data_IF_913557927165
#
_entry.id   IF_913557927165
#
_cell.length_a   1.000
_cell.length_b   1.000
_cell.length_c   1.000
_cell.angle_alpha   90.00
_cell.angle_beta   90.00
_cell.angle_gamma   90.00
#
_symmetry.space_group_name_H-M   'P 1'
#
loop_
_entity.id
_entity.type
_entity.pdbx_description
1 polymer ?
#
# COMPACT_ATOMS: atom_id res chain seq x y z
N UNK A 1 -6.13 45.94 6.73
CA UNK A 1 -6.40 44.82 6.36
C UNK A 1 -7.23 44.25 8.08
N UNK A 2 -8.51 43.82 8.18
CA UNK A 2 -9.16 43.77 9.72
C UNK A 2 -9.96 42.06 10.24
N UNK A 3 -9.36 41.08 11.24
CA UNK A 3 -10.07 40.05 10.99
C UNK A 3 -10.84 40.35 12.03
N UNK A 4 -12.74 39.85 12.11
CA UNK A 4 -12.97 39.99 12.70
C UNK A 4 -14.40 39.04 12.81
N UNK A 5 -14.60 38.28 14.09
CA UNK A 5 -16.42 37.05 13.49
C UNK A 5 -17.37 37.63 12.73
N UNK A 6 -17.51 36.49 12.25
CA UNK A 6 -19.11 36.42 11.33
C UNK A 6 -20.01 36.38 12.50
N UNK A 7 -21.01 36.65 12.00
CA UNK A 7 -22.38 36.44 12.54
C UNK A 7 -23.35 35.99 11.44
N UNK A 8 -24.92 35.57 11.92
CA UNK A 8 -25.43 35.05 11.10
C UNK A 8 -25.99 36.10 10.30
N UNK A 9 -25.94 37.38 9.76
CA UNK A 9 -25.86 38.59 8.80
C UNK A 9 -24.94 38.37 7.83
N UNK A 10 -24.23 37.58 8.00
CA UNK A 10 -23.30 37.52 7.09
C UNK A 10 -23.12 36.33 6.51
N UNK A 11 -24.21 35.77 5.84
CA UNK A 11 -24.59 34.75 5.31
C UNK A 11 -24.29 35.08 3.52
N UNK A 12 -24.71 35.93 3.27
CA UNK A 12 -24.51 36.14 2.04
C UNK A 12 -23.10 36.37 1.14
N UNK A 13 -22.26 36.97 2.22
CA UNK A 13 -20.66 36.95 2.05
C UNK A 13 -20.18 35.40 2.35
N UNK A 14 -20.17 34.77 3.40
CA UNK A 14 -20.17 33.51 3.55
C UNK A 14 -20.28 32.65 2.26
N UNK A 15 -21.80 32.29 1.80
CA UNK A 15 -21.87 31.96 0.47
C UNK A 15 -20.65 32.28 -0.41
N UNK A 16 -20.68 33.29 -0.60
CA UNK A 16 -19.85 33.83 -1.92
C UNK A 16 -18.53 33.28 -1.56
N UNK A 17 -18.01 33.35 -0.50
CA UNK A 17 -16.46 33.22 -0.43
C UNK A 17 -16.50 31.10 -0.45
N UNK A 18 -17.11 30.44 -0.07
CA UNK A 18 -17.19 29.42 0.16
C UNK A 18 -17.88 29.00 -1.82
N UNK A 19 -18.48 29.50 -2.32
CA UNK A 19 -19.05 29.03 -4.09
C UNK A 19 -17.38 29.34 -4.58
N UNK A 20 -16.92 30.48 -4.14
CA UNK A 20 -15.35 30.13 -4.63
C UNK A 20 -14.14 29.37 -4.57
N UNK A 21 -14.40 28.99 -2.81
CA UNK A 21 -13.93 27.93 -2.77
C UNK A 21 -13.96 26.62 -3.50
N UNK A 22 -15.07 26.23 -3.45
CA UNK A 22 -15.56 25.09 -3.94
C UNK A 22 -15.16 24.99 -5.79
N UNK A 23 -15.35 26.17 -6.28
CA UNK A 23 -14.69 26.46 -7.69
C UNK A 23 -13.30 26.37 -7.93
N UNK A 24 -12.60 26.40 -6.93
CA UNK A 24 -11.19 26.30 -7.11
C UNK A 24 -10.52 25.19 -6.35
N UNK A 25 -10.86 24.93 -5.32
CA UNK A 25 -10.59 23.34 -4.61
C UNK A 25 -11.42 22.22 -5.26
N UNK A 26 -11.17 20.81 -6.33
CA UNK A 26 -11.80 19.92 -6.73
C UNK A 26 -12.49 19.32 -4.93
N UNK A 27 -13.54 18.77 -5.56
CA UNK A 27 -14.15 18.09 -4.26
C UNK A 27 -13.79 16.77 -3.98
N UNK A 28 -13.70 16.68 -2.65
CA UNK A 28 -13.26 15.05 -2.55
C UNK A 28 -14.79 14.05 -2.91
N UNK A 29 -14.27 13.06 -3.28
CA UNK A 29 -15.15 11.88 -3.85
C UNK A 29 -16.32 11.56 -3.03
N UNK A 30 -17.34 12.13 -3.78
CA UNK A 30 -19.06 11.66 -3.00
C UNK A 30 -19.01 12.45 -1.80
N UNK A 31 -18.55 13.89 -1.42
CA UNK A 31 -18.05 14.25 -0.36
C UNK A 31 -18.79 16.12 -0.70
N UNK A 32 -19.31 16.14 -2.29
CA UNK A 32 -20.35 17.69 -2.55
C UNK A 32 -20.90 17.62 -1.66
N UNK A 33 -21.57 18.51 -1.06
CA UNK A 33 -22.44 19.21 -0.19
C UNK A 33 -23.43 20.26 -0.81
N UNK A 34 -24.75 20.54 -0.53
CA UNK A 34 -25.75 21.20 -0.98
C UNK A 34 -25.03 22.58 -0.35
N UNK A 35 -25.10 24.29 -1.02
CA UNK A 35 -25.35 25.34 0.46
C UNK A 35 -26.20 25.03 1.41
N UNK A 36 -27.57 24.44 1.54
CA UNK A 36 -28.18 24.55 2.04
C UNK A 36 -27.54 23.57 3.66
N UNK A 37 -27.16 22.23 3.45
CA UNK A 37 -26.20 21.30 4.62
C UNK A 37 -24.99 22.33 5.09
N UNK A 38 -23.95 22.36 4.01
CA UNK A 38 -23.22 23.28 5.12
C UNK A 38 -23.15 24.24 5.41
N UNK A 39 -24.48 25.72 5.35
CA UNK A 39 -24.92 26.58 6.06
C UNK A 39 -25.56 26.01 7.25
N UNK A 40 -26.24 25.16 7.28
CA UNK A 40 -26.27 24.41 8.75
C UNK A 40 -25.64 24.56 10.07
N UNK A 41 -24.49 23.84 9.17
CA UNK A 41 -23.34 23.50 9.92
C UNK A 41 -22.61 25.11 10.38
N UNK A 42 -22.28 25.54 9.53
CA UNK A 42 -22.16 27.19 9.73
C UNK A 42 -22.39 28.03 10.66
N UNK A 43 -24.24 27.33 11.01
CA UNK A 43 -24.74 28.61 12.01
C UNK A 43 -24.19 28.45 12.87
N UNK A 44 -24.44 26.49 13.42
CA UNK A 44 -23.65 26.01 14.66
C UNK A 44 -22.02 26.57 15.02
N UNK A 45 -21.49 26.73 14.30
CA UNK A 45 -19.98 27.17 14.04
C UNK A 45 -20.12 28.84 14.28
N UNK A 46 -20.77 29.44 13.93
CA UNK A 46 -21.76 30.51 14.23
C UNK A 46 -21.99 31.15 14.88
N UNK A 47 -22.85 30.69 15.90
CA UNK A 47 -23.30 30.58 17.29
C UNK A 47 -22.66 30.10 18.16
N UNK A 48 -21.79 29.60 17.76
CA UNK A 48 -20.45 29.02 18.88
C UNK A 48 -19.40 30.10 18.37
N UNK A 49 -19.42 30.83 17.49
CA UNK A 49 -18.50 32.57 17.43
C UNK A 49 -17.00 31.78 16.40
N UNK A 50 -17.14 30.23 16.31
CA UNK A 50 -16.02 29.69 15.45
C UNK A 50 -15.75 30.28 14.00
N UNK A 51 -16.38 31.29 13.43
CA UNK A 51 -16.64 31.88 12.29
C UNK A 51 -15.16 32.98 11.96
N UNK A 52 -14.69 33.45 11.22
CA UNK A 52 -13.89 34.47 11.30
C UNK A 52 -14.25 35.03 9.66
N UNK A 53 -13.96 36.24 9.45
CA UNK A 53 -13.87 37.15 8.17
C UNK A 53 -12.35 37.68 8.36
N UNK A 54 -11.53 37.82 7.21
CA UNK A 54 -10.76 38.36 6.90
C UNK A 54 -11.03 39.59 6.27
N UNK A 55 -11.38 41.14 6.02
CA UNK A 55 -11.55 42.35 5.68
C UNK A 55 -10.37 42.85 5.09
N UNK A 56 -10.09 43.28 3.46
CA UNK A 56 -9.45 44.13 2.74
C UNK A 56 -9.82 45.64 2.16
N UNK A 57 -9.52 45.78 1.94
CA UNK A 57 -9.85 47.08 1.24
C UNK A 57 -11.04 47.57 0.29
N UNK A 58 -11.64 46.59 -0.11
CA UNK A 58 -12.15 45.77 -0.59
C UNK A 58 -13.58 45.34 -0.94
N UNK A 59 -13.68 45.18 0.74
CA UNK A 59 -14.82 44.12 1.48
C UNK A 59 -13.92 42.89 1.85
N UNK A 60 -14.79 41.68 2.05
CA UNK A 60 -14.47 40.31 2.66
C UNK A 60 -13.34 39.58 1.35
N UNK A 61 -12.31 39.24 2.46
CA UNK A 61 -10.97 38.60 1.00
C UNK A 61 -11.11 36.77 1.74
N UNK A 62 -11.38 36.61 2.79
CA UNK A 62 -11.11 35.55 3.02
C UNK A 62 -11.80 34.74 4.43
N UNK A 63 -12.35 33.60 4.83
CA UNK A 63 -12.93 33.22 5.97
C UNK A 63 -11.78 31.85 6.18
N UNK A 64 -12.10 31.84 7.75
CA UNK A 64 -12.25 30.34 8.52
C UNK A 64 -13.08 30.16 9.34
N UNK A 65 -13.23 28.81 9.72
CA UNK A 65 -14.13 27.79 10.43
C UNK A 65 -13.55 27.59 11.33
N UNK A 66 -14.02 27.14 12.61
CA UNK A 66 -13.55 26.07 13.69
C UNK A 66 -14.13 26.17 14.31
N UNK A 67 -14.61 24.28 14.80
CA UNK A 67 -15.82 23.92 15.09
C UNK A 67 -15.12 24.02 16.95
N UNK A 68 -16.39 24.01 17.58
CA UNK A 68 -16.07 24.15 19.41
C UNK A 68 -15.37 22.50 19.94
N UNK A 69 -14.48 22.76 20.67
CA UNK A 69 -13.53 21.62 20.80
C UNK A 69 -14.49 20.50 20.87
N UNK A 70 -14.02 19.81 21.04
CA UNK A 70 -14.26 17.89 21.63
C UNK A 70 -13.17 17.11 21.99
N UNK A 71 -13.46 16.63 23.35
CA UNK A 71 -12.27 15.79 23.51
C UNK A 71 -10.94 16.21 23.77
N UNK A 72 -10.92 17.84 23.70
CA UNK A 72 -9.73 18.29 23.74
C UNK A 72 -9.39 18.53 22.61
N UNK A 73 -9.89 18.74 21.43
CA UNK A 73 -9.73 18.81 20.07
C UNK A 73 -10.66 19.87 18.98
N UNK A 74 -10.12 20.81 18.81
CA UNK A 74 -10.93 21.23 17.79
C UNK A 74 -10.57 21.39 15.97
N UNK A 75 -11.43 20.66 15.11
CA UNK A 75 -10.98 21.21 13.86
C UNK A 75 -11.46 22.40 13.10
N UNK A 76 -10.72 22.57 12.29
CA UNK A 76 -10.73 23.75 11.41
C UNK A 76 -11.29 23.05 9.87
N UNK A 77 -12.70 23.32 9.76
CA UNK A 77 -13.43 22.88 8.61
C UNK A 77 -12.74 23.76 7.23
N UNK A 78 -12.97 25.28 7.55
CA UNK A 78 -12.59 25.85 6.21
C UNK A 78 -11.78 26.95 6.60
N UNK A 79 -10.33 26.76 5.53
CA UNK A 79 -9.52 28.01 5.32
C UNK A 79 -10.04 28.88 4.14
N UNK A 80 -9.91 29.57 3.19
CA UNK A 80 -9.95 30.20 1.94
C UNK A 80 -9.66 31.78 2.35
N UNK A 81 -9.08 32.12 1.54
CA UNK A 81 -8.60 33.44 1.01
C UNK A 81 -8.63 33.57 -0.61
N UNK A 82 -9.13 34.60 -1.09
CA UNK A 82 -9.38 34.37 -2.74
C UNK A 82 -8.19 34.78 -3.28
N UNK A 83 -7.83 34.30 -4.63
CA UNK A 83 -5.98 34.48 -4.72
C UNK A 83 -5.87 35.93 -4.89
N UNK A 84 -6.36 36.54 -4.87
CA UNK A 84 -5.84 38.33 -5.28
C UNK A 84 -5.03 39.24 -4.27
N UNK A 85 -6.06 37.93 -2.95
CA UNK A 85 -5.13 38.36 -1.37
C UNK A 85 -4.20 37.49 -0.68
N UNK A 86 -3.70 36.95 -1.34
CA UNK A 86 -3.01 35.30 -0.97
C UNK A 86 -1.67 36.37 -0.69
N UNK A 87 -0.40 35.49 0.08
CA UNK A 87 0.45 35.32 0.54
C UNK A 87 0.84 36.81 1.01
N UNK A 88 -0.11 37.61 2.11
CA UNK A 88 -0.17 38.88 2.52
C UNK A 88 -0.01 38.23 4.10
N UNK A 89 -0.39 36.98 4.35
CA UNK A 89 -0.46 36.69 5.82
C UNK A 89 -1.52 36.59 6.43
N UNK A 90 -2.73 36.58 5.42
CA UNK A 90 -4.00 36.56 5.84
C UNK A 90 -4.75 35.31 6.41
N UNK A 91 -4.10 34.22 5.34
CA UNK A 91 -4.48 32.85 6.01
C UNK A 91 -3.88 32.54 7.78
N UNK A 92 -3.01 33.32 7.82
CA UNK A 92 -2.35 32.29 9.17
C UNK A 92 -2.62 33.68 10.39
N UNK A 93 -2.84 34.96 9.77
CA UNK A 93 -3.62 35.66 10.69
C UNK A 93 -5.81 35.06 11.01
N UNK A 94 -6.12 34.79 9.99
CA UNK A 94 -7.41 34.17 10.31
C UNK A 94 -7.46 32.61 10.86
N UNK A 95 -6.21 32.08 10.89
CA UNK A 95 -6.16 30.50 11.77
C UNK A 95 -5.41 31.06 13.08
N UNK A 96 -5.09 31.80 13.54
CA UNK A 96 -4.73 32.97 15.08
C UNK A 96 -5.98 32.85 15.53
N UNK A 97 -6.79 33.34 15.37
CA UNK A 97 -8.26 33.81 15.61
C UNK A 97 -8.88 32.64 15.96
N UNK A 98 -9.01 31.49 15.19
CA UNK A 98 -8.93 30.37 15.49
C UNK A 98 -8.67 29.74 16.55
N UNK A 99 -7.47 29.21 16.68
CA UNK A 99 -6.16 28.71 18.05
C UNK A 99 -6.38 29.31 19.16
N UNK A 100 -6.38 30.86 18.91
CA UNK A 100 -6.49 31.43 19.89
C UNK A 100 -8.38 31.36 20.79
N UNK A 101 -9.66 30.99 20.00
CA UNK A 101 -10.66 30.85 20.35
C UNK A 101 -10.67 29.21 20.81
N UNK A 102 -10.16 28.27 20.27
CA UNK A 102 -10.08 26.89 20.48
C UNK A 102 -9.29 26.92 21.91
N UNK A 103 -7.95 27.69 21.93
CA UNK A 103 -7.51 27.50 22.95
C UNK A 103 -8.06 28.27 24.11
N UNK A 104 -8.79 29.30 24.55
CA UNK A 104 -10.03 29.62 25.11
C UNK A 104 -10.73 28.84 25.91
N UNK A 105 -11.57 27.69 24.91
CA UNK A 105 -12.31 26.93 25.22
C UNK A 105 -11.45 25.42 25.66
N UNK A 106 -10.31 25.15 26.13
CA UNK A 106 -10.01 23.92 26.21
C UNK A 106 -9.60 22.84 25.36
N UNK A 107 -9.44 23.35 24.23
CA UNK A 107 -8.53 22.49 23.40
C UNK A 107 -6.86 22.41 23.51
N UNK A 108 -6.60 21.43 23.29
CA UNK A 108 -5.41 21.15 23.26
C UNK A 108 -4.60 21.06 22.01
N UNK A 109 -5.83 20.09 21.04
CA UNK A 109 -5.41 20.03 19.73
C UNK A 109 -6.14 21.23 18.48
N UNK A 110 -5.30 21.06 17.39
CA UNK A 110 -6.19 21.73 16.29
C UNK A 110 -6.02 20.92 15.41
N UNK A 111 -6.65 20.45 14.80
CA UNK A 111 -6.68 19.77 13.34
C UNK A 111 -7.56 20.33 11.83
N UNK A 112 -7.12 19.87 10.91
CA UNK A 112 -7.95 20.08 9.46
C UNK A 112 -7.53 18.83 9.03
N UNK A 113 -8.66 18.73 7.63
CA UNK A 113 -8.51 17.98 6.39
C UNK A 113 -7.73 18.68 5.59
N UNK A 114 -7.20 18.35 4.19
CA UNK A 114 -7.03 18.45 3.55
C UNK A 114 -6.64 17.78 2.02
N UNK A 115 -7.26 18.22 1.24
CA UNK A 115 -6.97 16.67 -0.26
C UNK A 115 -5.83 16.90 -0.52
N UNK A 116 -5.08 15.33 -0.79
CA UNK A 116 -3.60 14.82 -1.38
C UNK A 116 -3.37 15.70 -2.36
N UNK A 117 -4.56 16.50 -3.53
CA UNK A 117 -4.30 17.10 -4.19
C UNK A 117 -4.07 18.63 -4.19
N UNK A 118 -3.80 19.25 -3.11
CA UNK A 118 -3.72 20.49 -2.46
C UNK A 118 -2.89 20.53 -2.06
N UNK A 119 -1.21 20.70 -2.70
CA UNK A 119 -0.19 20.86 -2.72
C UNK A 119 0.25 22.07 -2.23
N UNK A 120 -0.69 23.41 -2.48
CA UNK A 120 -0.19 24.52 -2.40
C UNK A 120 -0.47 24.10 -0.36
N UNK A 121 -1.69 23.76 -0.17
CA UNK A 121 -2.28 23.82 1.13
C UNK A 121 -1.68 22.82 2.33
N UNK A 122 -1.03 22.30 1.39
CA UNK A 122 -0.30 21.22 2.32
C UNK A 122 1.06 21.81 2.92
N UNK A 123 1.85 21.86 1.69
CA UNK A 123 2.92 22.82 2.02
C UNK A 123 2.54 23.92 3.38
N UNK A 124 1.61 24.89 3.07
CA UNK A 124 1.14 26.02 3.84
C UNK A 124 0.92 25.32 5.65
N UNK A 125 0.11 24.45 5.58
CA UNK A 125 0.03 23.57 6.95
C UNK A 125 1.03 22.73 7.56
N UNK A 126 1.77 22.28 6.83
CA UNK A 126 3.46 21.27 7.70
C UNK A 126 4.46 23.15 7.63
N UNK A 127 4.41 24.02 7.45
CA UNK A 127 5.07 24.83 7.69
C UNK A 127 4.89 25.38 8.91
N UNK A 128 3.50 25.77 9.45
CA UNK A 128 2.56 26.08 10.63
C UNK A 128 2.67 24.59 11.52
N UNK A 129 3.77 23.05 11.37
CA UNK A 129 4.03 22.77 11.86
C UNK A 129 2.91 21.63 12.21
N UNK A 130 1.21 21.74 11.45
CA UNK A 130 0.66 20.54 11.12
C UNK A 130 1.47 19.28 10.92
N UNK A 131 0.89 17.89 11.14
CA UNK A 131 1.72 16.76 10.79
C UNK A 131 0.30 16.07 10.11
N UNK A 132 0.45 14.51 9.83
CA UNK A 132 -0.64 14.15 9.29
C UNK A 132 -0.56 12.77 10.53
N UNK A 133 -2.19 12.77 10.99
CA UNK A 133 -2.68 11.81 12.25
C UNK A 133 -3.36 10.57 11.79
N UNK A 134 -4.06 11.33 10.87
CA UNK A 134 -4.98 10.07 10.60
C UNK A 134 -5.14 10.22 8.56
N UNK A 135 -5.99 8.82 7.80
CA UNK A 135 -5.89 8.99 6.96
C UNK A 135 -7.29 8.49 6.19
N UNK A 136 -8.02 8.99 5.48
CA UNK A 136 -9.75 8.91 4.41
C UNK A 136 -9.43 8.16 3.52
N UNK A 137 -9.74 6.91 3.45
CA UNK A 137 -9.26 5.90 1.58
C UNK A 137 -10.93 5.58 1.88
N UNK A 138 -10.78 5.35 0.31
CA UNK A 138 -11.88 5.21 -0.36
C UNK A 138 -11.29 4.39 -2.12
N UNK A 139 -12.39 3.18 -1.97
CA UNK A 139 -12.03 2.83 -3.18
C UNK A 139 -13.34 2.53 -3.72
N UNK A 140 -13.83 2.57 -5.34
CA UNK A 140 -14.95 2.15 -6.23
C UNK A 140 -15.65 0.89 -5.52
N UNK A 141 -17.02 0.87 -5.20
CA UNK A 141 -17.92 -0.49 -4.12
C UNK A 141 -17.56 -1.77 -5.64
N UNK A 142 -17.31 -1.44 -6.83
CA UNK A 142 -17.20 -2.60 -7.88
C UNK A 142 -15.66 -3.72 -7.47
N UNK A 143 -14.73 -2.62 -7.70
CA UNK A 143 -13.69 -2.70 -7.25
C UNK A 143 -13.58 -3.73 -6.01
N UNK A 144 -13.91 -3.04 -4.73
CA UNK A 144 -14.13 -3.39 -3.53
C UNK A 144 -14.58 -4.64 -3.39
N UNK A 145 -15.79 -4.96 -4.06
CA UNK A 145 -16.51 -6.29 -4.44
C UNK A 145 -15.49 -6.86 -4.52
N UNK A 146 -15.36 -6.58 -5.80
CA UNK A 146 -14.54 -8.00 -7.02
C UNK A 146 -13.46 -8.61 -5.89
N UNK A 147 -12.19 -8.12 -5.29
CA UNK A 147 -11.44 -8.17 -4.20
C UNK A 147 -11.80 -8.90 -2.76
N UNK A 148 -13.23 -8.30 -2.65
CA UNK A 148 -13.72 -9.45 -1.68
C UNK A 148 -14.09 -10.98 -1.33
N UNK A 149 -14.60 -10.83 -2.70
CA UNK A 149 -15.34 -11.82 -2.97
C UNK A 149 -14.80 -12.97 -3.92
N UNK A 150 -14.05 -12.73 -4.45
CA UNK A 150 -12.33 -13.64 -5.54
C UNK A 150 -12.41 -14.38 -3.66
N UNK A 151 -12.80 -15.30 -3.86
CA UNK A 151 -11.95 -16.29 -3.38
C UNK A 151 -10.47 -15.89 -3.23
N UNK A 152 -10.04 -15.97 -2.26
CA UNK A 152 -8.63 -15.75 -2.24
C UNK A 152 -7.20 -16.29 -3.19
N UNK A 153 -7.01 -14.71 -4.35
CA UNK A 153 -6.67 -15.41 -5.17
C UNK A 153 -5.19 -15.75 -4.93
N UNK A 154 -5.15 -16.82 -4.89
CA UNK A 154 -4.12 -17.34 -3.92
C UNK A 154 -3.02 -16.85 -3.53
N UNK A 155 -2.92 -16.21 -2.20
CA UNK A 155 -2.05 -15.28 -1.63
C UNK A 155 -0.51 -15.91 -2.48
N UNK A 156 0.23 -15.03 -3.18
CA UNK A 156 1.38 -15.31 -3.96
C UNK A 156 2.23 -15.58 -2.50
N UNK A 157 2.95 -16.91 -2.64
CA UNK A 157 3.97 -17.52 -1.46
C UNK A 157 4.73 -17.86 -1.72
N UNK A 158 5.85 -17.14 -1.35
CA UNK A 158 7.29 -17.52 -1.93
C UNK A 158 8.60 -18.19 -0.91
N UNK A 159 9.11 -19.42 -1.46
CA UNK A 159 10.31 -19.76 -0.02
C UNK A 159 11.16 -20.26 -1.06
N UNK A 160 12.79 -19.95 -0.56
CA UNK A 160 13.58 -20.31 -0.65
C UNK A 160 14.83 -21.51 -0.06
N UNK A 161 14.68 -22.55 -0.69
CA UNK A 161 15.17 -23.42 0.03
C UNK A 161 17.24 -23.72 -0.03
N UNK A 162 17.77 -23.67 0.77
CA UNK A 162 18.90 -23.97 0.94
C UNK A 162 19.66 -25.16 1.53
N UNK A 163 20.13 -26.01 0.52
CA UNK A 163 20.39 -27.24 0.95
C UNK A 163 22.16 -27.49 1.90
N UNK A 164 21.59 -27.34 3.10
CA UNK A 164 22.66 -27.00 3.80
C UNK A 164 22.20 -27.33 5.39
N UNK A 165 23.33 -27.24 6.33
CA UNK A 165 22.99 -27.37 7.97
C UNK A 165 23.44 -26.45 8.16
N UNK A 166 24.26 -25.99 7.45
CA UNK A 166 25.15 -24.65 7.89
C UNK A 166 24.50 -23.35 8.06
N UNK A 167 23.73 -23.33 9.03
CA UNK A 167 22.96 -21.69 9.65
C UNK A 167 23.07 -20.60 9.35
N UNK A 168 24.64 -20.60 10.41
CA UNK A 168 25.25 -19.38 10.28
C UNK A 168 25.71 -18.93 9.18
N UNK A 169 26.30 -19.53 8.10
CA UNK A 169 26.81 -19.09 6.69
C UNK A 169 25.54 -19.07 6.13
N UNK A 170 24.03 -19.25 6.45
CA UNK A 170 22.69 -18.79 5.95
C UNK A 170 22.39 -17.42 6.49
N UNK A 171 22.63 -17.22 7.60
CA UNK A 171 22.50 -16.61 8.37
C UNK A 171 22.92 -15.06 7.50
N UNK A 172 24.48 -15.07 7.84
CA UNK A 172 25.30 -14.17 7.12
C UNK A 172 25.28 -13.66 5.75
N UNK A 173 24.57 -14.70 4.81
CA UNK A 173 24.33 -14.30 3.46
C UNK A 173 23.31 -13.88 3.49
N UNK A 174 22.19 -14.38 3.87
CA UNK A 174 21.13 -13.43 4.37
C UNK A 174 21.41 -12.16 4.62
N UNK A 175 21.84 -11.76 5.56
CA UNK A 175 22.44 -10.25 6.26
C UNK A 175 22.65 -9.13 4.82
N UNK A 176 23.38 -9.55 4.22
CA UNK A 176 23.52 -8.93 3.24
C UNK A 176 23.03 -8.75 1.86
N UNK A 177 21.79 -8.67 1.90
CA UNK A 177 20.73 -8.67 1.26
C UNK A 177 19.83 -8.00 1.99
N UNK A 178 19.54 -7.35 3.15
CA UNK A 178 19.32 -5.81 4.02
C UNK A 178 19.61 -5.02 3.37
N UNK A 179 18.76 -3.76 2.71
CA UNK A 179 17.55 -3.57 3.06
C UNK A 179 16.61 -4.29 1.85
N UNK A 180 17.03 -5.07 1.35
CA UNK A 180 16.38 -5.58 -0.14
C UNK A 180 15.32 -6.68 0.61
N UNK A 181 15.33 -7.13 1.72
CA UNK A 181 14.69 -7.88 2.40
C UNK A 181 14.01 -6.97 3.48
N UNK A 182 12.40 -7.60 3.68
CA UNK A 182 12.19 -7.09 4.80
C UNK A 182 12.00 -7.21 6.42
N UNK A 183 11.55 -8.55 5.91
CA UNK A 183 11.54 -9.54 7.63
C UNK A 183 11.73 -11.10 7.39
N UNK A 184 13.33 -11.16 7.14
CA UNK A 184 13.35 -12.55 6.51
C UNK A 184 12.97 -13.68 7.99
N UNK A 185 12.44 -14.33 7.45
CA UNK A 185 12.12 -16.18 8.35
C UNK A 185 12.39 -16.82 7.71
N UNK A 186 13.43 -17.59 8.77
CA UNK A 186 14.38 -18.62 8.38
C UNK A 186 13.90 -19.81 9.31
N UNK A 187 13.26 -20.86 8.81
CA UNK A 187 12.91 -22.14 9.39
C UNK A 187 13.97 -23.39 8.65
N UNK A 188 14.02 -24.48 10.13
CA UNK A 188 14.80 -25.59 9.78
C UNK A 188 14.28 -26.85 9.29
N UNK A 189 14.74 -27.46 8.21
CA UNK A 189 14.12 -28.80 7.64
C UNK A 189 15.23 -29.97 8.10
N UNK A 190 15.23 -31.13 7.46
CA UNK A 190 16.08 -32.02 7.57
C UNK A 190 17.54 -32.07 6.71
N UNK A 191 17.44 -31.85 5.89
CA UNK A 191 18.12 -31.45 4.88
C UNK A 191 18.15 -29.97 4.04
N UNK A 192 17.32 -28.70 4.51
CA UNK A 192 17.08 -27.38 3.51
C UNK A 192 16.87 -26.88 5.07
N UNK A 193 17.84 -25.34 4.56
CA UNK A 193 16.91 -24.32 5.22
C UNK A 193 16.48 -23.67 4.85
N UNK A 194 14.83 -23.08 5.28
CA UNK A 194 14.14 -22.65 4.37
C UNK A 194 14.40 -20.96 4.94
N UNK A 195 13.65 -20.30 3.56
CA UNK A 195 13.75 -18.53 3.86
C UNK A 195 12.51 -18.14 3.35
N UNK A 196 11.85 -17.41 3.85
CA UNK A 196 10.48 -16.66 3.50
C UNK A 196 10.55 -15.11 3.94
N UNK A 197 9.95 -14.29 2.66
CA UNK A 197 10.21 -12.68 3.33
C UNK A 197 9.21 -12.53 2.24
N UNK A 198 8.16 -11.33 2.87
CA UNK A 198 7.01 -10.80 2.44
C UNK A 198 7.43 -9.88 0.93
N UNK A 199 8.96 -9.63 0.62
CA UNK A 199 9.23 -9.11 -0.67
C UNK A 199 9.03 -10.20 -1.75
N UNK A 200 9.68 -11.28 -1.55
CA UNK A 200 9.94 -12.45 -2.39
C UNK A 200 8.41 -13.21 -2.67
N UNK A 201 7.31 -12.72 -1.90
CA UNK A 201 5.96 -12.90 -2.37
C UNK A 201 5.56 -11.86 -3.20
N UNK A 202 6.00 -10.94 -3.47
CA UNK A 202 5.09 -10.00 -3.84
C UNK A 202 6.45 -9.60 -5.38
N UNK A 203 7.73 -10.13 -5.39
CA UNK A 203 8.36 -9.85 -6.35
C UNK A 203 8.88 -11.24 -6.91
N UNK A 204 8.14 -11.40 -8.21
CA UNK A 204 9.00 -13.23 -8.19
C UNK A 204 10.02 -12.88 -9.37
N UNK A 205 10.85 -11.96 -9.87
CA UNK A 205 11.97 -11.70 -10.46
C UNK A 205 13.07 -11.14 -8.90
N UNK A 206 12.46 -10.67 -8.02
CA UNK A 206 13.55 -10.92 -6.55
C UNK A 206 13.76 -12.22 -6.26
N UNK A 207 12.37 -13.19 -6.22
CA UNK A 207 12.73 -14.65 -5.48
C UNK A 207 13.51 -15.01 -6.69
N UNK A 208 13.54 -14.98 -7.82
CA UNK A 208 14.38 -15.81 -8.59
C UNK A 208 16.03 -15.51 -8.34
N UNK A 209 16.08 -13.83 -8.63
CA UNK A 209 17.14 -13.10 -8.09
C UNK A 209 17.71 -13.67 -7.14
N UNK A 210 16.79 -13.70 -5.80
CA UNK A 210 17.38 -13.84 -4.40
C UNK A 210 18.52 -15.40 -4.25
N UNK A 211 17.35 -16.47 -4.68
CA UNK A 211 17.51 -17.94 -4.26
C UNK A 211 19.07 -17.85 -5.53
N UNK A 212 19.03 -17.41 -6.60
CA UNK A 212 20.39 -17.28 -7.67
C UNK A 212 21.28 -16.57 -6.72
N UNK A 213 21.64 -15.95 -5.94
CA UNK A 213 22.52 -15.60 -5.18
C UNK A 213 22.94 -16.09 -4.13
N UNK A 214 22.07 -16.77 -3.92
CA UNK A 214 22.32 -18.03 -2.18
C UNK A 214 22.81 -18.92 -3.14
N UNK A 215 22.39 -19.45 -4.22
CA UNK A 215 23.57 -20.65 -4.74
C UNK A 215 24.44 -20.67 -4.83
N UNK A 216 25.31 -19.23 -5.60
CA UNK A 216 26.23 -18.29 -5.85
C UNK A 216 27.43 -19.14 -4.64
N UNK A 217 26.36 -17.64 -3.68
CA UNK A 217 27.38 -17.40 -2.58
C UNK A 217 27.88 -18.86 -1.47
N UNK A 218 26.63 -19.58 -1.61
CA UNK A 218 27.44 -20.81 -0.76
C UNK A 218 27.32 -21.73 -1.31
N UNK A 219 27.73 -21.71 -2.88
CA UNK A 219 27.77 -22.97 -3.56
C UNK A 219 27.19 -24.17 -3.42
N UNK A 220 26.18 -23.91 -2.57
CA UNK A 220 24.95 -24.94 -2.62
C UNK A 220 23.53 -24.89 -3.26
N UNK A 221 22.90 -26.19 -3.56
CA UNK A 221 21.40 -25.84 -3.92
C UNK A 221 20.60 -25.38 -3.31
N UNK A 222 19.84 -24.62 -4.38
CA UNK A 222 19.21 -23.25 -3.54
C UNK A 222 17.41 -23.92 -4.54
N UNK A 223 16.63 -24.19 -3.91
CA UNK A 223 14.82 -24.47 -4.80
C UNK A 223 14.74 -22.83 -4.29
N UNK A 224 13.56 -22.46 -5.65
CA UNK A 224 12.54 -21.42 -5.23
C UNK A 224 11.34 -21.85 -5.49
N UNK A 225 10.96 -21.89 -5.05
CA UNK A 225 9.48 -22.81 -5.03
C UNK A 225 7.99 -21.59 -4.22
N UNK A 226 7.30 -21.52 -5.46
CA UNK A 226 5.96 -20.18 -5.37
C UNK A 226 4.89 -20.29 -5.77
N UNK A 227 3.74 -20.23 -5.22
CA UNK A 227 2.77 -20.01 -5.72
C UNK A 227 2.75 -18.29 -6.32
N UNK A 228 2.31 -18.47 -7.53
CA UNK A 228 2.07 -17.16 -8.14
C UNK A 228 0.56 -17.17 -8.71
N UNK A 229 -0.23 -16.81 -7.49
CA UNK A 229 -1.39 -16.86 -7.55
C UNK A 229 -1.91 -17.95 -7.98
N UNK A 230 -2.65 -18.27 -9.16
CA UNK A 230 -3.07 -19.48 -9.44
C UNK A 230 -2.18 -20.79 -10.05
N UNK A 231 -0.64 -20.12 -10.34
CA UNK A 231 0.27 -21.63 -11.10
C UNK A 231 1.19 -21.88 -9.65
N UNK A 232 1.89 -22.84 -10.03
CA UNK A 232 3.22 -23.04 -9.05
C UNK A 232 4.34 -22.99 -10.04
N UNK A 233 5.15 -22.11 -9.56
CA UNK A 233 6.60 -22.42 -10.08
C UNK A 233 7.79 -22.80 -9.03
N UNK A 234 8.29 -23.62 -9.55
CA UNK A 234 9.82 -23.96 -9.07
C UNK A 234 11.11 -23.69 -9.74
N UNK A 235 12.46 -23.29 -9.67
CA UNK A 235 13.34 -22.66 -9.95
C UNK A 235 14.52 -23.65 -9.00
N UNK A 236 15.43 -24.10 -9.95
CA UNK A 236 16.81 -24.80 -9.31
C UNK A 236 17.67 -24.47 -9.62
N UNK A 237 18.70 -23.91 -9.26
CA UNK A 237 20.01 -23.24 -8.87
C UNK A 237 20.59 -24.62 -8.44
N UNK A 238 22.08 -24.61 -8.73
CA UNK A 238 23.46 -25.02 -8.69
C UNK A 238 24.73 -24.26 -8.91
N UNK A 239 25.29 -23.69 -7.54
CA UNK A 239 26.33 -22.36 -8.13
C UNK A 239 26.29 -21.44 -8.65
N UNK A 240 24.73 -21.12 -8.39
CA UNK A 240 24.25 -19.68 -9.06
C UNK A 240 23.79 -20.19 -10.79
N UNK A 241 23.70 -20.76 -11.20
CA UNK A 241 23.45 -21.49 -12.09
C UNK A 241 21.41 -21.99 -12.35
N UNK A 242 20.80 -21.38 -12.85
CA UNK A 242 19.39 -22.31 -13.03
C UNK A 242 19.71 -23.56 -14.13
N UNK A 243 19.22 -24.88 -13.20
CA UNK A 243 19.32 -25.90 -13.95
C UNK A 243 18.12 -26.62 -14.32
N UNK A 244 17.17 -26.15 -13.80
CA UNK A 244 15.74 -26.31 -14.23
C UNK A 244 14.97 -25.23 -13.60
N UNK A 245 13.64 -25.24 -14.69
CA UNK A 245 12.59 -24.12 -14.24
C UNK A 245 11.50 -25.39 -14.48
N UNK A 246 10.39 -24.68 -13.57
CA UNK A 246 9.34 -25.63 -13.71
C UNK A 246 7.52 -24.48 -13.76
N UNK A 247 6.87 -24.37 -14.61
CA UNK A 247 5.34 -23.46 -14.41
C UNK A 247 4.72 -24.39 -14.50
N UNK A 248 3.14 -24.49 -14.00
CA UNK A 248 2.27 -25.13 -13.94
C UNK A 248 1.57 -25.03 -15.25
N UNK A 249 1.63 -23.65 -15.34
CA UNK A 249 0.91 -23.66 -16.96
C UNK A 249 2.01 -22.87 -17.67
N UNK A 250 2.71 -23.23 -18.42
CA UNK A 250 3.42 -22.28 -18.81
C UNK A 250 3.21 -21.19 -19.67
N UNK A 251 1.37 -21.43 -20.32
CA UNK A 251 1.35 -19.90 -20.96
C UNK A 251 0.61 -19.13 -19.82
N UNK A 252 1.02 -19.31 -18.80
CA UNK A 252 -0.11 -18.09 -17.69
C UNK A 252 0.18 -16.51 -17.93
N UNK A 253 1.53 -16.51 -18.51
CA UNK A 253 1.59 -15.27 -18.19
C UNK A 253 1.93 -14.67 -19.84
N UNK A 254 1.33 -14.96 -20.71
CA UNK A 254 1.04 -15.00 -22.26
C UNK A 254 1.30 -16.18 -23.08
N UNK A 255 1.10 -15.81 -24.70
CA UNK A 255 1.30 -17.14 -25.67
C UNK A 255 2.72 -17.07 -24.92
N UNK A 256 3.78 -18.40 -25.00
CA UNK A 256 5.24 -18.84 -25.26
C UNK A 256 4.99 -19.47 -26.85
N UNK A 257 6.84 -19.52 -27.35
CA UNK A 257 6.73 -20.41 -28.40
C UNK A 257 6.85 -22.23 -27.70
N UNK A 258 6.72 -23.13 -28.69
CA UNK A 258 6.33 -24.25 -28.15
C UNK A 258 7.61 -25.07 -27.39
N UNK A 259 8.98 -24.66 -27.90
CA UNK A 259 9.83 -25.00 -27.09
C UNK A 259 10.19 -23.93 -26.27
N UNK A 260 9.65 -23.32 -25.69
CA UNK A 260 9.84 -22.30 -24.54
C UNK A 260 8.70 -22.82 -23.69
N UNK A 261 7.80 -23.66 -23.97
CA UNK A 261 6.64 -24.04 -23.31
C UNK A 261 7.03 -25.58 -22.60
N UNK A 262 7.91 -26.31 -23.42
CA UNK A 262 8.54 -27.34 -23.18
C UNK A 262 9.46 -27.41 -22.55
N UNK A 263 10.36 -25.71 -22.05
CA UNK A 263 11.41 -25.88 -21.15
C UNK A 263 11.09 -25.22 -20.32
N UNK A 264 9.52 -24.92 -20.05
CA UNK A 264 9.20 -25.21 -18.23
C UNK A 264 8.34 -25.95 -17.86
N UNK A 265 8.49 -27.31 -18.36
CA UNK A 265 8.24 -28.49 -17.85
C UNK A 265 9.71 -29.39 -16.90
N UNK A 266 9.33 -29.92 -15.86
CA UNK A 266 10.18 -30.24 -14.71
C UNK A 266 10.96 -31.72 -14.97
N UNK A 267 12.56 -30.97 -15.34
CA UNK A 267 13.12 -32.45 -15.61
C UNK A 267 13.10 -33.59 -14.57
N UNK A 268 12.55 -34.35 -14.85
CA UNK A 268 12.76 -35.49 -13.38
C UNK A 268 14.03 -36.19 -13.12
N UNK A 269 15.22 -36.33 -13.72
CA UNK A 269 16.07 -36.37 -13.66
C UNK A 269 17.11 -35.40 -12.87
N UNK A 270 17.01 -34.26 -12.81
CA UNK A 270 17.63 -33.32 -12.28
C UNK A 270 17.03 -32.76 -11.24
N UNK A 271 15.63 -33.12 -10.63
CA UNK A 271 14.44 -32.71 -9.69
C UNK A 271 15.60 -33.88 -8.52
N UNK A 272 14.77 -35.12 -9.14
CA UNK A 272 15.46 -36.21 -8.02
C UNK A 272 16.86 -36.63 -7.76
N UNK A 273 17.62 -36.11 -8.90
CA UNK A 273 19.23 -35.94 -8.43
C UNK A 273 19.46 -35.07 -7.43
N UNK A 274 18.88 -33.78 -7.29
CA UNK A 274 19.21 -32.66 -6.31
C UNK A 274 18.22 -32.77 -5.05
N UNK A 275 17.02 -33.03 -5.04
CA UNK A 275 15.75 -33.37 -4.14
C UNK A 275 15.91 -34.42 -3.52
N UNK A 276 16.85 -35.42 -4.21
CA UNK A 276 15.59 -36.98 -4.40
C UNK A 276 14.80 -37.66 -3.93
N UNK A 277 13.84 -36.90 -4.69
CA UNK A 277 12.65 -37.46 -4.81
C UNK A 277 12.59 -38.43 -5.96
N UNK A 278 11.29 -38.92 -5.74
CA UNK A 278 11.19 -40.24 -6.74
C UNK A 278 11.14 -39.89 -8.35
N UNK A 279 11.79 -40.30 -9.15
CA UNK A 279 11.73 -39.54 -10.92
C UNK A 279 10.70 -39.49 -11.41
N UNK A 280 9.58 -40.91 -10.99
CA UNK A 280 8.35 -41.67 -11.59
C UNK A 280 7.29 -40.06 -10.87
N UNK A 281 7.31 -40.29 -9.53
CA UNK A 281 6.49 -39.22 -9.12
C UNK A 281 6.81 -37.76 -9.16
N UNK A 282 7.59 -36.87 -9.60
CA UNK A 282 8.15 -36.11 -10.47
C UNK A 282 7.43 -36.03 -11.84
N UNK A 283 7.37 -37.13 -12.37
CA UNK A 283 6.61 -37.26 -13.44
C UNK A 283 5.36 -36.88 -13.33
N UNK A 284 4.80 -37.28 -12.03
CA UNK A 284 3.24 -37.52 -11.78
C UNK A 284 2.90 -35.82 -11.36
N UNK A 285 3.59 -35.14 -10.50
CA UNK A 285 3.55 -34.22 -9.86
C UNK A 285 3.70 -33.15 -10.45
N UNK A 286 4.76 -32.96 -11.15
CA UNK A 286 5.65 -31.75 -11.40
C UNK A 286 4.85 -31.75 -13.04
N UNK A 287 3.75 -32.39 -13.37
CA UNK A 287 3.13 -32.01 -14.59
C UNK A 287 2.50 -30.48 -15.02
N UNK A 288 3.24 -30.15 -16.33
CA UNK A 288 2.59 -28.95 -16.83
C UNK A 288 1.11 -29.28 -17.42
N UNK A 289 0.29 -28.42 -17.48
CA UNK A 289 -1.24 -28.17 -18.32
C UNK A 289 -1.43 -27.13 -18.81
N UNK A 290 -2.27 -26.79 -20.06
CA UNK A 290 -2.79 -25.99 -21.02
C UNK A 290 -3.43 -24.65 -20.50
N UNK A 291 -3.87 -25.14 -19.05
CA UNK A 291 -4.58 -24.53 -18.32
C UNK A 291 -4.83 -24.92 -16.88
N UNK A 292 -5.73 -23.65 -15.75
CA UNK A 292 -4.96 -23.72 -14.23
C UNK A 292 -6.27 -24.56 -14.05
N UNK A 293 -7.13 -25.08 -14.86
CA UNK A 293 -8.58 -26.11 -14.21
C UNK A 293 -8.20 -27.44 -14.43
N UNK A 294 -6.97 -27.94 -15.03
CA UNK A 294 -6.63 -29.73 -15.13
C UNK A 294 -5.55 -29.88 -14.02
N UNK A 295 -4.98 -28.88 -13.49
CA UNK A 295 -4.67 -29.28 -12.00
C UNK A 295 -5.33 -28.98 -10.74
N UNK A 296 -4.62 -29.45 -9.86
CA UNK A 296 -4.87 -29.12 -8.63
C UNK A 296 -5.25 -27.86 -8.81
N UNK A 297 -5.99 -27.28 -6.76
CA UNK A 297 -5.66 -25.71 -6.51
C UNK A 297 -4.29 -25.29 -6.60
N UNK A 298 -3.45 -24.10 -6.75
CA UNK A 298 -2.61 -23.85 -6.70
C UNK A 298 -1.54 -24.12 -5.40
N UNK A 299 -2.49 -23.98 -3.82
CA UNK A 299 -1.66 -24.05 -2.93
C UNK A 299 -1.60 -25.64 -2.51
N UNK A 300 -2.70 -26.63 -2.65
CA UNK A 300 -2.62 -28.06 -2.96
C UNK A 300 -1.38 -28.23 -3.34
N UNK A 301 -1.15 -28.07 -5.05
CA UNK A 301 0.05 -28.33 -6.12
C UNK A 301 1.15 -27.86 -5.11
N UNK A 302 1.45 -26.61 -5.23
CA UNK A 302 2.59 -26.22 -3.90
C UNK A 302 2.58 -27.01 -2.65
N UNK A 303 1.99 -27.70 -1.97
CA UNK A 303 1.80 -28.39 -0.88
C UNK A 303 2.58 -29.98 -1.29
N UNK A 304 2.04 -30.33 -2.61
CA UNK A 304 2.55 -31.96 -2.96
C UNK A 304 3.99 -31.95 -3.52
N UNK A 305 4.49 -30.46 -4.13
CA UNK A 305 5.93 -30.19 -4.62
C UNK A 305 6.62 -30.40 -3.97
N UNK A 306 6.04 -29.51 -2.78
CA UNK A 306 6.97 -29.16 -1.58
C UNK A 306 7.66 -30.71 -0.62
N UNK A 307 6.00 -31.48 -0.44
CA UNK A 307 6.28 -32.62 0.17
C UNK A 307 7.64 -33.68 -0.82
N UNK A 308 7.43 -33.89 -2.65
CA UNK A 308 8.06 -34.65 -3.03
C UNK A 308 9.31 -34.06 -2.64
N UNK A 309 9.78 -32.85 -2.86
CA UNK A 309 11.24 -32.32 -2.85
C UNK A 309 11.92 -32.34 -1.55
N UNK A 310 11.06 -32.70 -0.42
CA UNK A 310 11.79 -33.00 0.63
C UNK A 310 11.47 -31.16 1.52
N UNK A 311 10.84 -30.72 1.23
CA UNK A 311 11.03 -29.54 1.19
C UNK A 311 9.71 -28.83 2.27
N UNK A 312 9.89 -27.25 3.28
CA UNK A 312 9.16 -27.43 4.18
C UNK A 312 8.28 -26.18 3.44
N UNK A 313 7.11 -26.14 3.66
CA UNK A 313 6.04 -25.20 2.39
C UNK A 313 6.12 -24.08 3.47
#
# INVERSE_FOLDING_TARGET
MTIRRATESDESVLRELWNEFEQEIPEAIGEGEPWEEEWSDTLDDLRGGGVFIAEGDGGPVGVARIEAPQHGRAHVQLVYVRPGARRQGIAKGLLAECVADAKARGADWVSLEVLTSNELAITAWRRLGFAEYSVAMAAPLEDLEQRLTAEERGESHATTHVQTDDEQSVERAIAQFIPRLESPDVGRGESWIRIADPVLDRDREAHGRFARELSERLGAVTVALAVESEVVRFRLFERGRMVDEYLSVPTYYGPLPKGDELALAANPTLVSRLTGADRDDVKRVARTASSIAELPPAGEHYEQLARLMGLQP
#
